data_IF_959600096007
#
_entry.id   IF_959600096007
#
_cell.length_a   1.000
_cell.length_b   1.000
_cell.length_c   1.000
_cell.angle_alpha   90.00
_cell.angle_beta   90.00
_cell.angle_gamma   90.00
#
_symmetry.space_group_name_H-M   'P 1'
#
loop_
_entity.id
_entity.type
_entity.pdbx_description
1 polymer ?
#
# COMPACT_ATOMS: atom_id res chain seq x y z
N UNK A 1 -23.05 -6.03 -0.63
CA UNK A 1 -21.05 -5.93 -0.78
C UNK A 1 -21.19 -5.48 0.75
N UNK A 2 -20.29 -6.13 0.95
CA UNK A 2 -19.55 -6.13 2.48
C UNK A 2 -18.12 -5.24 2.45
N UNK A 3 -17.07 -4.53 3.54
CA UNK A 3 -15.78 -4.40 3.43
C UNK A 3 -15.56 -5.13 4.43
N UNK A 4 -14.53 -5.48 4.40
CA UNK A 4 -13.36 -6.76 5.19
C UNK A 4 -12.08 -6.65 5.25
N UNK A 5 -11.23 -7.25 5.99
CA UNK A 5 -9.21 -6.59 5.57
C UNK A 5 -9.09 -7.98 5.54
N UNK A 6 -7.89 -8.11 4.29
CA UNK A 6 -7.16 -9.02 4.17
C UNK A 6 -6.47 -9.48 5.08
N UNK A 7 -6.58 -11.09 5.71
CA UNK A 7 -5.75 -11.08 6.75
C UNK A 7 -4.78 -12.09 6.21
N UNK A 8 -5.02 -13.22 5.32
CA UNK A 8 -3.69 -13.80 4.47
C UNK A 8 -4.24 -14.49 3.36
N UNK A 9 -3.50 -14.16 2.32
CA UNK A 9 -3.43 -15.22 1.11
C UNK A 9 -2.95 -16.77 1.52
N UNK A 10 -3.87 -17.53 0.91
CA UNK A 10 -3.96 -18.95 1.30
C UNK A 10 -2.98 -19.28 -0.17
N UNK A 11 -3.41 -19.02 -1.34
CA UNK A 11 -3.79 -19.21 -2.33
C UNK A 11 -3.89 -18.84 -3.58
N UNK A 12 -3.69 -18.88 -4.72
CA UNK A 12 -4.16 -18.09 -6.08
C UNK A 12 -5.81 -17.98 -6.22
N UNK A 13 -6.39 -18.31 -5.50
CA UNK A 13 -7.86 -18.29 -5.88
C UNK A 13 -8.49 -18.03 -4.09
N UNK A 14 -7.72 -18.21 -3.60
CA UNK A 14 -8.36 -18.37 -2.06
C UNK A 14 -7.53 -17.26 -0.82
N UNK A 15 -8.32 -16.76 0.26
CA UNK A 15 -7.97 -15.57 0.97
C UNK A 15 -8.80 -16.13 2.14
N UNK A 16 -8.31 -15.60 3.43
CA UNK A 16 -8.54 -15.63 4.55
C UNK A 16 -8.83 -13.68 4.70
N UNK A 17 -10.50 -13.45 5.01
CA UNK A 17 -10.53 -12.26 5.21
C UNK A 17 -11.41 -12.19 6.22
N UNK A 18 -11.21 -10.75 7.32
CA UNK A 18 -12.22 -10.53 8.46
C UNK A 18 -13.23 -9.49 8.09
N UNK A 19 -14.32 -9.77 8.08
CA UNK A 19 -14.95 -8.93 8.26
C UNK A 19 -15.04 -7.90 9.72
N UNK A 20 -15.37 -6.17 9.52
CA UNK A 20 -15.95 -5.86 10.67
C UNK A 20 -16.40 -6.24 11.69
N UNK A 21 -17.30 -7.25 11.38
CA UNK A 21 -17.46 -8.15 12.85
C UNK A 21 -17.11 -8.98 13.41
N UNK A 22 -15.44 -9.17 12.98
CA UNK A 22 -14.45 -9.83 13.35
C UNK A 22 -14.83 -11.21 13.43
N UNK A 23 -15.68 -11.59 12.36
CA UNK A 23 -16.27 -13.04 11.81
C UNK A 23 -14.60 -13.51 10.37
N UNK A 24 -13.88 -14.16 10.51
CA UNK A 24 -12.76 -14.89 9.54
C UNK A 24 -13.82 -15.66 8.68
N UNK A 25 -13.53 -15.22 7.36
CA UNK A 25 -14.35 -15.76 6.37
C UNK A 25 -13.16 -16.52 4.97
N UNK A 26 -13.35 -17.28 4.75
CA UNK A 26 -12.64 -18.30 3.48
C UNK A 26 -13.62 -17.61 2.18
N UNK A 27 -12.79 -17.06 1.33
CA UNK A 27 -13.18 -16.66 0.39
C UNK A 27 -12.27 -16.59 -1.04
N UNK A 28 -13.12 -16.79 -1.98
CA UNK A 28 -12.52 -17.04 -3.54
C UNK A 28 -12.36 -15.50 -3.96
N UNK A 29 -10.93 -15.86 -4.22
CA UNK A 29 -10.16 -14.52 -5.50
C UNK A 29 -10.64 -14.26 -6.78
N UNK A 30 -11.80 -13.58 -7.06
CA UNK A 30 -11.88 -13.11 -8.56
C UNK A 30 -10.51 -13.06 -9.36
N UNK A 31 -11.18 -13.83 -10.33
CA UNK A 31 -9.75 -13.27 -11.58
C UNK A 31 -9.57 -12.14 -11.80
N UNK A 32 -10.11 -11.10 -11.95
CA UNK A 32 -10.04 -9.71 -11.83
C UNK A 32 -9.53 -9.00 -11.32
N UNK A 33 -9.09 -9.57 -9.99
CA UNK A 33 -8.52 -8.99 -8.97
C UNK A 33 -7.06 -9.15 -9.04
N UNK A 34 -6.42 -7.96 -9.46
CA UNK A 34 -4.68 -8.02 -9.45
C UNK A 34 -3.87 -8.52 -7.96
N UNK A 35 -3.56 -9.95 -8.21
CA UNK A 35 -2.65 -10.69 -7.00
C UNK A 35 -1.64 -9.43 -6.36
N UNK A 36 -0.60 -8.17 -7.41
CA UNK A 36 0.33 -8.00 -7.00
C UNK A 36 -0.22 -6.92 -6.23
N UNK A 37 -1.54 -6.47 -6.36
CA UNK A 37 -2.17 -5.31 -6.12
C UNK A 37 -3.01 -5.60 -4.22
N UNK A 38 -3.11 -7.17 -3.84
CA UNK A 38 -2.98 -7.53 -2.16
C UNK A 38 -2.31 -7.27 -1.49
N UNK A 39 -2.52 -6.56 -0.33
CA UNK A 39 -1.54 -6.25 0.76
C UNK A 39 -2.20 -7.03 1.58
N UNK A 40 -1.36 -7.70 2.66
CA UNK A 40 -2.31 -7.67 4.38
C UNK A 40 -3.01 -6.41 5.12
N UNK A 41 -3.73 -6.52 5.27
CA UNK A 41 -4.90 -5.73 6.58
C UNK A 41 -5.08 -4.66 5.64
N UNK A 42 -4.93 -4.17 4.36
CA UNK A 42 -6.36 -3.92 3.39
C UNK A 42 -7.27 -3.98 3.47
N UNK A 43 -8.08 -3.04 3.08
CA UNK A 43 -9.61 -2.99 3.27
C UNK A 43 -9.82 -3.67 1.46
N UNK A 44 -10.57 -4.56 1.81
CA UNK A 44 -11.50 -5.42 0.83
C UNK A 44 -13.12 -5.60 0.23
N UNK A 45 -13.12 -5.09 -1.05
CA UNK A 45 -14.82 -5.59 -1.19
C UNK A 45 -14.94 -6.51 -1.39
N UNK A 46 -16.34 -7.06 -0.89
CA UNK A 46 -16.21 -8.50 -0.70
C UNK A 46 -17.73 -8.67 -0.97
N UNK A 47 -18.38 -9.98 -1.61
CA UNK A 47 -19.88 -10.20 -1.68
C UNK A 47 -20.23 -11.28 -0.93
N UNK A 48 -21.08 -10.97 0.21
CA UNK A 48 -21.23 -11.72 1.37
C UNK A 48 -22.27 -13.10 1.00
N UNK A 49 -22.85 -12.68 -0.07
CA UNK A 49 -23.78 -14.02 -0.94
C UNK A 49 -22.65 -15.21 -1.42
N UNK A 50 -21.64 -14.75 -1.96
CA UNK A 50 -21.04 -15.58 -2.54
C UNK A 50 -19.34 -15.49 -1.69
N UNK A 51 -19.12 -14.84 -0.61
CA UNK A 51 -18.15 -15.34 -0.44
C UNK A 51 -16.85 -14.88 -1.25
N UNK A 52 -16.67 -13.80 -1.92
CA UNK A 52 -16.05 -13.28 -2.70
C UNK A 52 -14.99 -12.32 -3.02
N UNK A 53 -14.06 -11.97 -3.43
CA UNK A 53 -13.50 -10.81 -2.94
C UNK A 53 -13.58 -9.78 -4.72
N UNK A 54 -13.98 -8.73 -4.30
CA UNK A 54 -14.46 -8.01 -5.76
C UNK A 54 -13.89 -6.99 -6.02
N UNK A 55 -13.31 -6.43 -4.85
CA UNK A 55 -12.02 -4.98 -5.49
C UNK A 55 -11.38 -5.03 -4.06
N UNK A 56 -10.47 -3.82 -3.92
CA UNK A 56 -9.46 -3.41 -3.28
C UNK A 56 -10.41 -2.15 -3.12
N UNK A 57 -10.34 -1.75 -1.83
CA UNK A 57 -10.84 -0.28 -1.22
C UNK A 57 -9.85 0.24 -0.72
N UNK A 58 -9.29 0.68 -2.42
CA UNK A 58 -7.84 2.24 -1.50
C UNK A 58 -8.18 2.97 -0.40
N UNK A 59 -8.72 2.84 0.86
CA UNK A 59 -8.68 3.75 1.83
C UNK A 59 -7.45 4.05 2.22
N UNK A 60 -6.92 4.98 2.35
CA UNK A 60 -5.71 5.87 3.03
C UNK A 60 -5.58 4.71 3.58
N UNK A 61 -4.00 4.56 3.30
CA UNK A 61 -2.56 4.07 3.73
C UNK A 61 -1.93 5.23 4.88
N UNK A 62 -2.62 4.62 6.20
CA UNK A 62 -1.69 5.55 7.07
C UNK A 62 -0.06 5.42 6.73
N UNK A 63 0.67 5.99 6.43
CA UNK A 63 2.44 5.52 6.35
C UNK A 63 2.80 5.59 8.03
N UNK A 64 2.00 5.74 8.64
CA UNK A 64 1.98 5.92 10.48
C UNK A 64 2.34 4.03 10.43
N UNK A 65 1.38 3.38 9.76
CA UNK A 65 1.56 1.81 9.84
C UNK A 65 2.67 1.02 9.32
N UNK A 66 3.43 2.05 7.97
CA UNK A 66 4.80 1.69 7.44
C UNK A 66 6.27 2.33 7.76
N UNK A 67 5.73 3.53 8.67
CA UNK A 67 6.84 3.66 8.95
C UNK A 67 7.14 3.16 11.01
N UNK A 68 5.98 2.62 11.23
CA UNK A 68 6.14 2.04 12.52
C UNK A 68 7.26 0.94 12.91
N UNK A 69 8.16 0.74 11.38
CA UNK A 69 9.39 -0.43 11.47
C UNK A 69 10.55 0.56 11.54
N UNK A 70 10.61 1.58 10.82
CA UNK A 70 11.43 2.61 10.61
C UNK A 70 11.85 3.58 11.98
N UNK A 71 13.60 3.27 11.78
CA UNK A 71 14.30 4.93 12.99
C UNK A 71 13.73 5.72 12.52
N UNK A 72 12.95 6.72 12.28
CA UNK A 72 12.91 8.02 11.99
C UNK A 72 13.62 9.06 12.81
N UNK A 73 13.89 10.05 12.23
CA UNK A 73 14.08 11.07 13.04
C UNK A 73 13.53 12.00 13.47
N UNK A 74 13.36 12.60 14.42
CA UNK A 74 12.26 13.69 14.94
C UNK A 74 11.83 14.93 14.25
N UNK A 75 12.42 15.13 13.56
CA UNK A 75 11.88 16.05 12.39
C UNK A 75 11.33 15.23 11.21
N UNK A 76 10.55 14.30 11.28
CA UNK A 76 10.05 13.72 10.41
C UNK A 76 8.75 13.73 10.44
N UNK A 77 8.17 15.01 9.80
CA UNK A 77 6.38 15.17 9.86
C UNK A 77 5.84 14.14 8.40
N UNK A 78 5.07 13.24 8.97
CA UNK A 78 4.65 12.16 8.29
C UNK A 78 3.06 12.66 7.96
N UNK A 79 2.42 13.49 8.91
CA UNK A 79 1.16 13.94 8.56
C UNK A 79 0.86 15.25 7.31
N UNK A 80 2.43 15.35 6.72
CA UNK A 80 2.19 16.83 5.76
C UNK A 80 2.35 15.62 4.64
N UNK A 81 3.22 14.60 4.18
CA UNK A 81 2.90 13.16 3.65
C UNK A 81 1.56 13.08 3.25
N UNK A 82 0.55 13.08 4.17
CA UNK A 82 -0.46 12.29 4.10
C UNK A 82 -1.45 13.24 3.51
N UNK A 83 -1.65 14.78 4.37
CA UNK A 83 -2.26 15.63 3.85
C UNK A 83 -2.02 16.31 2.12
N UNK A 84 -0.58 16.45 1.96
CA UNK A 84 -0.88 16.21 0.31
C UNK A 84 -1.23 15.15 -0.59
N UNK A 85 -2.65 15.21 -0.86
CA UNK A 85 -3.02 14.22 -1.21
C UNK A 85 -2.79 13.57 -2.60
N UNK A 86 -1.72 13.85 -3.10
CA UNK A 86 -1.32 13.14 -3.98
C UNK A 86 -2.09 11.54 -4.05
N UNK A 87 -1.82 11.07 -5.09
CA UNK A 87 -2.91 9.28 -5.92
C UNK A 87 -1.61 8.29 -5.59
N UNK A 88 -1.06 8.34 -4.21
CA UNK A 88 -0.40 7.57 -4.01
C UNK A 88 -1.03 6.19 -3.16
N UNK A 89 -0.87 5.03 -4.22
CA UNK A 89 -1.29 3.85 -3.74
C UNK A 89 0.08 3.25 -2.35
N UNK A 90 -0.78 2.36 -1.57
CA UNK A 90 -0.30 1.38 -0.37
C UNK A 90 0.86 1.37 -1.00
N UNK A 91 1.17 0.90 -1.82
CA UNK A 91 2.48 0.52 -2.54
C UNK A 91 3.35 1.55 -2.94
N UNK A 92 3.25 2.93 -3.16
CA UNK A 92 3.62 3.46 -3.32
C UNK A 92 4.24 4.43 -1.97
N UNK A 93 3.19 4.25 -1.13
CA UNK A 93 4.31 4.61 0.70
C UNK A 93 5.32 4.05 1.06
N UNK A 94 4.86 2.53 0.41
CA UNK A 94 6.12 1.86 0.60
C UNK A 94 7.19 1.51 0.13
N UNK A 95 7.21 1.98 -1.10
CA UNK A 95 8.46 2.33 -2.03
C UNK A 95 8.68 3.55 -1.55
N UNK A 96 8.64 4.36 -0.90
CA UNK A 96 8.85 6.23 -0.67
C UNK A 96 9.48 5.54 0.85
N UNK A 97 9.04 4.82 1.68
CA UNK A 97 9.68 4.22 2.70
C UNK A 97 10.68 3.20 2.58
N UNK A 98 10.76 2.13 1.38
CA UNK A 98 12.09 1.90 1.79
C UNK A 98 12.86 2.43 0.49
N UNK A 99 12.96 3.28 -0.26
CA UNK A 99 13.42 4.16 -0.82
C UNK A 99 14.21 5.58 -0.36
N UNK A 100 13.76 5.85 0.67
CA UNK A 100 13.87 7.12 2.18
C UNK A 100 15.14 6.04 2.86
N UNK A 101 14.48 5.00 3.72
CA UNK A 101 15.64 4.33 4.24
C UNK A 101 16.92 4.10 3.49
N UNK A 102 16.72 3.37 2.28
CA UNK A 102 18.30 2.91 1.37
C UNK A 102 19.21 4.75 1.31
N UNK A 103 18.25 5.54 0.91
CA UNK A 103 18.63 6.92 0.97
C UNK A 103 19.44 7.31 2.18
N UNK A 104 19.17 7.24 3.19
CA UNK A 104 19.97 7.54 4.54
C UNK A 104 20.59 6.13 5.04
N UNK A 105 20.82 5.33 4.83
CA UNK A 105 21.75 4.18 4.53
C UNK A 105 22.89 4.67 4.01
N UNK A 106 22.59 5.21 2.55
CA UNK A 106 24.10 5.23 1.51
C UNK A 106 24.74 6.35 2.36
N UNK A 107 24.20 7.41 3.32
CA UNK A 107 24.73 8.35 3.86
C UNK A 107 25.80 8.27 5.14
N UNK A 108 25.35 6.83 5.49
CA UNK A 108 25.53 5.85 6.26
C UNK A 108 25.21 6.90 7.78
N UNK A 109 23.82 7.07 7.79
CA UNK A 109 23.09 7.86 8.62
C UNK A 109 22.26 6.03 9.32
N UNK A 110 21.73 6.24 10.37
CA UNK A 110 20.71 4.98 10.97
C UNK A 110 19.32 5.63 11.22
N UNK A 111 19.40 7.24 11.00
CA UNK A 111 18.11 7.95 10.79
C UNK A 111 17.74 8.26 9.76
N UNK A 112 16.49 8.39 9.36
CA UNK A 112 15.78 8.86 8.25
C UNK A 112 14.87 10.11 8.67
N UNK A 113 15.70 10.97 7.56
CA UNK A 113 15.49 12.62 7.64
C UNK A 113 14.08 12.78 6.72
N UNK A 114 13.23 14.11 7.03
CA UNK A 114 12.21 14.47 6.71
C UNK A 114 12.79 14.98 5.04
N UNK A 115 14.17 14.94 4.78
CA UNK A 115 15.02 15.49 3.38
C UNK A 115 14.70 13.98 2.62
N UNK A 116 14.90 13.01 3.20
CA UNK A 116 15.40 11.77 2.35
C UNK A 116 13.86 11.27 1.90
N UNK A 117 12.98 11.71 2.92
CA UNK A 117 11.54 11.52 2.39
C UNK A 117 10.90 12.34 1.37
N UNK A 118 11.27 13.48 0.87
CA UNK A 118 10.80 14.45 -0.26
C UNK A 118 11.97 13.93 -1.13
N UNK A 119 13.04 14.03 -1.01
CA UNK A 119 13.97 12.94 -2.19
C UNK A 119 13.09 11.42 -3.15
N UNK A 120 12.64 10.65 -1.95
CA UNK A 120 11.94 9.69 -2.54
C UNK A 120 11.02 10.09 -2.94
N UNK A 121 9.95 10.73 -2.14
CA UNK A 121 8.36 10.49 -3.29
C UNK A 121 9.07 11.66 -4.40
N UNK A 122 10.06 12.73 -4.65
CA UNK A 122 9.95 12.96 -6.50
C UNK A 122 10.59 11.92 -7.03
N UNK A 123 11.53 10.74 -6.51
CA UNK A 123 11.95 9.44 -7.86
C UNK A 123 10.97 8.79 -7.79
N UNK A 124 9.78 8.66 -7.24
CA UNK A 124 8.58 7.77 -7.23
C UNK A 124 7.84 8.07 -8.05
N UNK A 125 7.47 9.42 -7.88
CA UNK A 125 6.78 10.57 -8.65
C UNK A 125 7.01 10.12 -10.07
N UNK A 126 8.47 10.43 -10.29
CA UNK A 126 9.10 10.33 -11.52
C UNK A 126 8.94 8.85 -12.20
N UNK A 127 9.13 7.72 -11.31
CA UNK A 127 8.75 6.56 -11.86
C UNK A 127 7.75 5.99 -12.29
N UNK A 128 6.51 7.04 -11.80
CA UNK A 128 5.18 6.67 -12.03
C UNK A 128 5.02 7.84 -13.47
N UNK A 129 5.30 8.76 -13.89
CA UNK A 129 5.28 9.30 -15.28
C UNK A 129 6.05 8.47 -16.18
N UNK A 130 6.98 7.87 -16.13
CA UNK A 130 7.53 6.97 -16.98
C UNK A 130 6.77 5.46 -17.67
N UNK A 131 6.26 5.09 -16.58
CA UNK A 131 5.32 3.39 -16.99
C UNK A 131 3.97 3.90 -17.57
N UNK A 132 3.78 4.85 -18.67
CA UNK A 132 2.90 5.13 -19.36
C UNK A 132 3.59 5.28 -20.88
N UNK A 133 3.94 4.03 -21.31
CA UNK A 133 4.31 3.86 -23.20
C UNK A 133 2.70 4.36 -23.59
N UNK A 134 2.63 5.59 -23.55
CA UNK A 134 1.54 6.67 -24.66
C UNK A 134 0.96 5.72 -26.03
N UNK A 135 1.67 4.36 -26.20
CA UNK A 135 1.38 3.76 -27.71
C UNK A 135 0.84 2.08 -27.47
N UNK A 136 0.11 1.82 -26.93
CA UNK A 136 -0.67 0.33 -26.83
C UNK A 136 -2.30 0.85 -26.48
N UNK A 137 -3.04 1.86 -27.65
CA UNK A 137 -4.60 1.62 -28.16
C UNK A 137 -4.21 1.52 -29.50
N UNK A 138 -4.36 0.59 -30.10
CA UNK A 138 -4.50 0.45 -31.96
C UNK A 138 -5.49 -1.08 -31.40
#
# INVERSE_FOLDING_TARGET
>A
MSVGNLEELIDENHAIVSSLAGMEYYVRILSFVYKDQLELDFAILMHNKILSVVGLLQDEVDPMIHTSRMTLADNVNLEEFVMTKDEFSGADIKTICIESGLLASRERRMKVTHADFKKAKEKVMFKKKEGVPKGLYM
#
